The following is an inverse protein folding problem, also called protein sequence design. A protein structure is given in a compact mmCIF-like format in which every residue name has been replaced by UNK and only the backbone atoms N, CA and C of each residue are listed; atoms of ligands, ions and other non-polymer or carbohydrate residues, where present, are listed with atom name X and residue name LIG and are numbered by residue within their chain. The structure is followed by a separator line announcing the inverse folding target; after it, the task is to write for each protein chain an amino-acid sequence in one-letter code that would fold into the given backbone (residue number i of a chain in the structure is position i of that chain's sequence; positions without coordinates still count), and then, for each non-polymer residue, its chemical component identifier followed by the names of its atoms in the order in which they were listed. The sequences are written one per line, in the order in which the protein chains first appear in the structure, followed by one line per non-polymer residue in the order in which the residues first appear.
data_IF_148589693295
#
_entry.id   IF_148589693295
#
_cell.length_a   1.000
_cell.length_b   1.000
_cell.length_c   1.000
_cell.angle_alpha   90.00
_cell.angle_beta   90.00
_cell.angle_gamma   90.00
#
_symmetry.space_group_name_H-M   'P 1'
#
loop_
_entity.id
_entity.type
_entity.pdbx_description
1 polymer ?
#
# COMPACT_ATOMS: atom_id res chain seq x y z
N UNK A 1 6.65 22.36 -2.91
CA UNK A 1 7.74 23.07 -3.95
C UNK A 1 9.13 22.44 -4.08
N UNK A 2 9.27 21.65 -3.17
CA UNK A 2 10.79 20.60 -3.84
C UNK A 2 10.30 19.22 -4.20
N UNK A 3 9.23 18.87 -2.93
CA UNK A 3 8.38 17.45 -3.04
C UNK A 3 7.86 17.34 -4.73
N UNK A 4 6.85 18.49 -4.87
CA UNK A 4 6.48 18.79 -6.13
C UNK A 4 6.92 18.28 -7.33
N UNK A 5 8.62 19.06 -7.37
CA UNK A 5 9.12 18.64 -8.50
C UNK A 5 10.05 17.40 -8.50
N UNK A 6 10.06 16.85 -7.39
CA UNK A 6 10.28 15.73 -7.83
C UNK A 6 9.33 14.25 -7.86
N UNK A 7 8.08 15.02 -7.65
CA UNK A 7 6.81 14.11 -8.17
C UNK A 7 6.31 14.11 -9.70
N UNK A 8 6.57 14.94 -10.36
CA UNK A 8 6.65 15.51 -11.87
C UNK A 8 7.97 14.96 -12.25
N UNK A 9 9.10 14.77 -11.95
CA UNK A 9 10.14 14.32 -12.58
C UNK A 9 9.99 13.09 -12.57
N UNK A 10 9.14 12.43 -11.87
CA UNK A 10 8.99 11.12 -11.71
C UNK A 10 7.51 10.55 -12.75
N UNK A 11 6.61 11.23 -12.96
CA UNK A 11 5.33 11.59 -13.81
C UNK A 11 6.15 11.47 -15.27
N UNK A 12 7.19 12.75 -15.29
CA UNK A 12 7.46 12.57 -16.86
C UNK A 12 8.38 11.71 -17.13
N UNK A 13 9.10 10.82 -16.24
CA UNK A 13 10.15 9.80 -16.69
C UNK A 13 9.14 8.35 -17.03
N UNK A 14 7.46 8.32 -16.76
CA UNK A 14 6.55 7.08 -16.73
C UNK A 14 6.37 6.81 -18.54
N UNK A 15 6.52 8.14 -18.97
CA UNK A 15 5.95 8.73 -20.39
C UNK A 15 4.41 8.73 -20.52
N UNK A 16 3.83 8.82 -21.73
CA UNK A 16 2.63 8.95 -21.71
C UNK A 16 1.64 8.08 -21.39
N UNK A 17 0.80 8.56 -20.42
CA UNK A 17 -0.25 7.51 -19.55
C UNK A 17 -0.84 6.66 -21.16
N UNK A 18 -0.52 5.30 -21.09
CA UNK A 18 -1.41 4.45 -21.92
C UNK A 18 -2.49 4.61 -21.96
N UNK A 19 -3.81 4.94 -23.13
CA UNK A 19 -4.66 4.95 -22.87
C UNK A 19 -6.30 3.74 -22.50
N UNK A 20 -6.47 4.62 -21.17
CA UNK A 20 -7.79 3.36 -20.21
C UNK A 20 -8.63 2.68 -20.43
N UNK A 21 -9.21 2.94 -22.24
CA UNK A 21 -9.88 2.05 -23.47
C UNK A 21 -9.50 1.94 -24.47
N UNK A 22 -9.01 0.98 -25.44
CA UNK A 22 -8.93 1.13 -26.86
C UNK A 22 -10.29 2.04 -27.96
N UNK A 23 -11.24 1.93 -27.13
CA UNK A 23 -12.29 2.71 -28.08
C UNK A 23 -12.57 3.87 -27.49
N UNK A 24 -13.28 5.22 -28.16
CA UNK A 24 -13.94 5.75 -27.24
C UNK A 24 -15.13 5.85 -26.81
N UNK A 25 -14.63 6.44 -25.26
CA UNK A 25 -15.84 6.63 -24.09
C UNK A 25 -17.03 7.38 -24.31
N UNK A 26 -18.33 7.26 -24.68
CA UNK A 26 -19.75 7.66 -24.98
C UNK A 26 -20.20 8.28 -23.51
N UNK A 27 -20.78 9.59 -23.79
CA UNK A 27 -21.31 10.21 -22.32
C UNK A 27 -22.08 9.38 -21.38
N UNK A 28 -22.51 8.29 -21.53
CA UNK A 28 -23.00 7.13 -20.72
C UNK A 28 -22.55 6.69 -19.90
N UNK A 29 -21.14 5.88 -20.64
CA UNK A 29 -20.02 5.73 -19.79
C UNK A 29 -19.17 6.51 -18.62
N UNK A 30 -18.91 7.64 -19.24
CA UNK A 30 -18.29 8.61 -18.57
C UNK A 30 -18.88 9.15 -17.17
N UNK A 31 -20.13 9.13 -16.90
CA UNK A 31 -21.14 8.86 -15.96
C UNK A 31 -20.85 7.96 -14.89
N UNK A 32 -21.04 6.79 -15.33
CA UNK A 32 -20.81 5.43 -14.73
C UNK A 32 -19.62 5.39 -14.33
N UNK A 33 -18.49 6.11 -15.10
CA UNK A 33 -16.78 5.92 -14.26
C UNK A 33 -16.91 6.64 -13.43
N UNK A 34 -17.42 7.73 -13.71
CA UNK A 34 -17.06 9.10 -12.52
C UNK A 34 -17.49 8.54 -11.27
N UNK A 35 -18.74 7.79 -11.37
CA UNK A 35 -19.14 7.93 -10.47
C UNK A 35 -18.97 6.70 -9.37
N UNK A 36 -18.57 4.98 -10.45
CA UNK A 36 -17.43 4.19 -9.87
C UNK A 36 -15.87 4.89 -9.34
N UNK A 37 -15.25 5.30 -10.00
CA UNK A 37 -14.15 6.11 -9.83
C UNK A 37 -13.88 7.01 -8.61
N UNK A 38 -14.89 7.69 -8.85
CA UNK A 38 -15.65 8.54 -7.37
C UNK A 38 -15.36 8.13 -6.28
N UNK A 39 -15.95 6.94 -5.74
CA UNK A 39 -16.38 6.09 -4.87
C UNK A 39 -15.73 5.82 -3.89
N UNK A 40 -15.87 5.54 -3.08
CA UNK A 40 -14.71 5.98 -1.51
C UNK A 40 -14.03 4.42 -1.57
N UNK A 41 -14.94 3.82 -1.39
CA UNK A 41 -15.45 2.00 -1.92
C UNK A 41 -14.66 1.50 -2.84
N UNK A 42 -14.53 1.85 -3.94
CA UNK A 42 -13.04 1.74 -4.94
C UNK A 42 -12.05 2.87 -4.69
N UNK A 43 -12.24 3.14 -4.19
CA UNK A 43 -9.98 3.69 -4.04
C UNK A 43 -9.76 2.64 -2.79
N UNK A 44 -10.16 2.83 -1.69
CA UNK A 44 -10.46 1.43 -0.51
C UNK A 44 -9.81 -0.01 -1.62
N UNK A 45 -10.53 -0.17 -2.53
CA UNK A 45 -10.31 -1.39 -3.34
C UNK A 45 -9.28 -1.60 -3.77
N UNK A 46 -9.11 -0.27 -4.82
CA UNK A 46 -7.67 0.22 -5.42
C UNK A 46 -6.79 0.33 -4.98
N UNK A 47 -6.45 0.55 -3.31
CA UNK A 47 -5.65 0.55 -2.76
C UNK A 47 -5.04 -1.11 -2.08
N UNK A 48 -6.11 -1.72 -1.75
CA UNK A 48 -5.48 -3.21 -2.00
C UNK A 48 -5.51 -3.95 -2.44
N UNK A 49 -5.45 -3.37 -4.19
CA UNK A 49 -5.12 -4.51 -5.02
C UNK A 49 -3.62 -3.83 -5.59
N UNK A 50 -3.18 -2.38 -5.03
CA UNK A 50 -2.11 -2.03 -5.07
C UNK A 50 -0.84 -2.59 -3.96
N UNK A 51 -1.35 -3.02 -3.02
CA UNK A 51 -0.66 -3.90 -2.29
C UNK A 51 -0.10 -5.22 -2.27
N UNK A 52 -1.54 -5.78 -2.86
CA UNK A 52 -0.99 -7.16 -3.07
C UNK A 52 -0.26 -7.33 -4.52
N UNK A 53 -0.14 -6.54 -4.83
CA UNK A 53 0.47 -6.83 -6.36
C UNK A 53 1.95 -6.08 -6.14
N UNK A 54 2.71 -5.33 -5.04
CA UNK A 54 3.56 -5.21 -4.59
C UNK A 54 4.01 -6.31 -3.68
N UNK A 55 3.45 -7.54 -2.43
CA UNK A 55 3.26 -8.08 -2.14
C UNK A 55 3.56 -9.48 -3.54
N UNK A 56 2.99 -9.88 -4.18
CA UNK A 56 3.13 -10.63 -5.31
C UNK A 56 4.86 -10.63 -5.88
N UNK A 57 4.69 -9.46 -6.25
CA UNK A 57 5.78 -9.28 -7.39
C UNK A 57 7.08 -9.35 -6.10
N UNK A 58 7.06 -8.63 -5.17
CA UNK A 58 8.42 -9.02 -4.03
C UNK A 58 8.68 -10.49 -3.36
N UNK A 59 7.51 -10.84 -3.17
CA UNK A 59 7.76 -12.50 -2.55
C UNK A 59 7.92 -13.21 -4.08
N UNK A 60 7.89 -13.52 -5.26
CA UNK A 60 7.69 -14.23 -6.16
C UNK A 60 9.83 -13.73 -6.81
N UNK A 61 10.14 -12.27 -6.50
CA UNK A 61 11.51 -12.42 -6.85
C UNK A 61 12.19 -13.36 -5.50
N UNK A 62 12.05 -13.11 -4.72
CA UNK A 62 12.66 -13.44 -3.45
C UNK A 62 12.35 -14.39 -3.59
N UNK A 63 11.40 -15.70 -3.59
CA UNK A 63 11.30 -16.95 -3.82
C UNK A 63 12.25 -17.74 -4.77
N UNK A 64 12.22 -16.59 -6.05
CA UNK A 64 13.22 -16.95 -7.36
C UNK A 64 14.65 -17.16 -6.89
N UNK A 65 14.90 -15.99 -6.48
CA UNK A 65 16.35 -15.65 -5.95
C UNK A 65 16.65 -16.54 -4.86
N UNK A 66 16.37 -17.50 -3.75
CA UNK A 66 15.93 -18.10 -2.81
C UNK A 66 16.54 -17.42 -1.75
N UNK A 67 16.01 -16.11 -1.68
CA UNK A 67 16.10 -15.41 -0.43
C UNK A 67 14.85 -15.73 0.74
N UNK A 68 14.13 -16.46 0.13
CA UNK A 68 12.91 -17.00 1.45
C UNK A 68 12.57 -18.52 0.80
N UNK A 69 12.44 -18.88 2.07
CA UNK A 69 12.43 -20.50 2.36
C UNK A 69 10.97 -20.66 2.14
N UNK A 70 10.34 -22.28 2.27
CA UNK A 70 8.45 -22.25 1.55
C UNK A 70 7.88 -21.99 2.74
N UNK A 71 8.93 -22.11 3.71
CA UNK A 71 8.26 -21.90 5.50
C UNK A 71 7.96 -20.53 5.41
N UNK A 72 9.00 -19.64 5.47
CA UNK A 72 8.99 -17.97 5.24
C UNK A 72 8.12 -17.80 4.33
N UNK A 73 7.56 -18.20 3.16
CA UNK A 73 6.39 -17.85 2.08
C UNK A 73 5.48 -18.25 2.93
N UNK A 74 4.60 -19.09 3.54
CA UNK A 74 3.68 -19.81 4.33
C UNK A 74 3.54 -18.10 5.67
N UNK A 75 4.58 -18.04 5.76
CA UNK A 75 4.46 -17.04 7.15
C UNK A 75 3.99 -15.73 6.71
N UNK A 76 4.93 -15.37 5.97
CA UNK A 76 4.67 -13.64 4.76
C UNK A 76 2.92 -13.83 4.23
N UNK A 77 2.58 -14.89 3.68
CA UNK A 77 1.30 -15.19 3.28
C UNK A 77 0.00 -15.15 4.26
N UNK A 78 0.89 -15.70 5.76
CA UNK A 78 -0.49 -15.61 6.23
C UNK A 78 -0.48 -14.18 7.03
N UNK A 79 0.74 -13.11 6.71
CA UNK A 79 1.08 -11.81 7.20
C UNK A 79 -0.46 -11.03 6.52
N UNK A 80 0.00 -11.41 5.34
CA UNK A 80 -0.60 -11.07 4.06
C UNK A 80 -2.52 -11.39 3.91
N UNK A 81 -3.05 -11.89 5.00
CA UNK A 81 -4.55 -12.65 4.85
C UNK A 81 -5.43 -11.28 4.85
N UNK A 82 -5.49 -10.46 5.71
CA UNK A 82 -6.55 -9.45 5.70
C UNK A 82 -5.64 -7.65 5.66
N UNK A 83 -6.72 -6.89 5.42
CA UNK A 83 -6.15 -5.59 4.39
C UNK A 83 -5.12 -4.49 5.30
N UNK A 84 -4.80 -4.68 6.88
CA UNK A 84 -4.12 -3.86 7.66
C UNK A 84 -2.77 -4.24 7.47
N UNK A 85 -2.66 -5.96 7.50
CA UNK A 85 -1.18 -6.81 7.44
C UNK A 85 -1.40 -6.43 5.47
N UNK A 86 -1.78 -6.60 4.73
CA UNK A 86 -1.18 -6.43 3.27
C UNK A 86 -0.28 -4.39 3.59
N UNK A 87 -1.19 -4.00 3.91
CA UNK A 87 -0.82 -2.18 4.14
C UNK A 87 0.61 -2.07 4.49
N UNK A 88 0.89 -3.13 6.11
CA UNK A 88 1.86 -2.86 6.96
C UNK A 88 3.23 -3.81 5.92
N UNK A 89 2.67 -5.12 5.10
CA UNK A 89 3.67 -5.72 4.89
C UNK A 89 4.19 -4.91 3.21
N UNK A 90 3.39 -4.73 2.53
CA UNK A 90 3.42 -3.57 1.10
C UNK A 90 4.27 -2.95 1.51
N UNK A 91 3.72 -1.96 2.40
CA UNK A 91 4.94 -0.71 3.19
C UNK A 91 6.51 -0.96 3.15
N UNK A 92 6.56 -2.31 3.71
CA UNK A 92 8.10 -2.65 4.34
C UNK A 92 8.54 -3.06 3.05
N UNK A 93 7.69 -3.60 2.15
CA UNK A 93 8.28 -4.18 0.98
C UNK A 93 8.86 -3.43 -0.12
N UNK A 94 8.08 -1.67 -0.21
CA UNK A 94 8.59 -0.79 -0.46
C UNK A 94 9.90 0.16 0.00
N UNK A 95 10.12 -0.25 1.26
CA UNK A 95 11.11 0.48 1.93
C UNK A 95 12.79 -0.17 2.27
N UNK A 96 12.76 -2.02 1.93
CA UNK A 96 13.55 -2.96 1.68
C UNK A 96 13.82 -3.50 0.55
N UNK A 97 14.98 -3.77 0.27
CA UNK A 97 15.41 -4.63 -0.73
C UNK A 97 14.87 -5.88 -0.57
N UNK A 98 14.77 -6.45 -1.85
CA UNK A 98 14.48 -8.22 -1.82
C UNK A 98 15.40 -8.93 -1.31
N UNK A 99 16.81 -9.12 -1.36
CA UNK A 99 17.79 -9.78 -0.26
C UNK A 99 17.31 -9.47 1.28
N UNK A 100 16.76 -8.80 1.63
CA UNK A 100 16.39 -8.83 3.53
C UNK A 100 14.61 -8.97 3.21
N UNK A 101 14.13 -9.92 2.34
CA UNK A 101 13.05 -10.40 2.68
C UNK A 101 12.63 -11.79 4.34
N UNK A 102 13.98 -12.08 4.33
CA UNK A 102 14.26 -12.91 5.51
C UNK A 102 14.03 -12.54 6.66
N UNK A 103 14.59 -11.32 6.75
CA UNK A 103 13.99 -10.21 7.92
C UNK A 103 12.53 -9.85 8.16
N UNK A 104 12.16 -10.34 6.86
CA UNK A 104 10.77 -9.31 7.08
C UNK A 104 9.51 -10.06 8.66
N UNK A 105 10.09 -11.35 8.68
CA UNK A 105 9.61 -12.29 9.52
C UNK A 105 9.66 -11.98 10.90
N UNK A 106 11.10 -11.47 11.16
CA UNK A 106 12.17 -10.71 12.40
C UNK A 106 11.85 -9.33 12.97
N UNK A 107 11.05 -8.71 11.88
CA UNK A 107 10.58 -7.22 12.30
C UNK A 107 9.02 -7.38 13.11
N UNK A 108 8.44 -8.73 12.72
CA UNK A 108 7.01 -8.33 13.52
C UNK A 108 5.69 -7.96 12.63
N UNK A 109 4.68 -8.64 12.51
CA UNK A 109 3.31 -8.11 12.13
C UNK A 109 3.31 -6.64 13.35
N UNK A 110 3.26 -5.80 12.98
CA UNK A 110 2.66 -4.45 13.28
C UNK A 110 1.40 -4.89 14.27
N UNK A 111 1.58 -4.78 15.84
CA UNK A 111 0.54 -5.32 16.90
C UNK A 111 -0.68 -4.45 16.40
N UNK A 112 -1.78 -5.04 16.37
CA UNK A 112 -2.96 -4.61 16.25
C UNK A 112 -3.27 -3.24 17.09
N UNK A 113 -3.47 -1.89 16.73
CA UNK A 113 -3.77 -1.11 16.91
C UNK A 113 -5.00 -1.25 17.98
N UNK A 114 -4.50 -0.89 19.70
CA UNK A 114 -5.25 -0.72 20.74
C UNK A 114 -5.69 0.06 20.90
N UNK A 115 -7.52 0.37 21.08
CA UNK A 115 -8.31 1.82 21.01
C UNK A 115 -7.51 2.52 22.63
N UNK A 116 -6.95 3.40 22.14
CA UNK A 116 -6.36 4.14 23.56
C UNK A 116 -7.26 4.12 25.10
N UNK A 117 -7.48 3.77 25.60
CA UNK A 117 -7.72 4.20 26.97
C UNK A 117 -7.76 5.04 27.44
N UNK A 118 -9.24 6.29 27.56
CA UNK A 118 -8.88 7.32 27.60
C UNK A 118 -8.77 7.56 29.13
N UNK A 119 -7.49 7.68 29.60
CA UNK A 119 -7.45 8.05 31.66
C UNK A 119 -8.22 9.24 31.26
N UNK A 120 -8.91 9.57 32.21
CA UNK A 120 -9.27 10.81 32.94
C UNK A 120 -8.23 11.83 34.11
N UNK A 121 -7.15 10.81 34.51
CA UNK A 121 -6.33 11.98 34.99
C UNK A 121 -4.97 12.38 33.99
N UNK A 122 -5.38 11.66 32.63
CA UNK A 122 -4.16 11.26 31.47
C UNK A 122 -3.75 13.12 30.88
N UNK A 123 -2.85 13.62 31.24
CA UNK A 123 -2.60 14.66 30.47
C UNK A 123 -2.79 15.04 28.75
N UNK A 124 -3.30 16.05 28.43
CA UNK A 124 -3.90 16.18 27.36
C UNK A 124 -3.05 15.50 26.26
N UNK A 125 -3.21 14.90 25.35
CA UNK A 125 -2.01 14.36 23.92
C UNK A 125 -2.22 15.60 22.95
N UNK A 126 -3.21 16.15 22.81
CA UNK A 126 -2.98 16.85 21.69
C UNK A 126 -2.77 18.60 22.10
N UNK A 127 -1.90 19.00 21.92
CA UNK A 127 -1.57 20.57 22.45
C UNK A 127 -1.98 21.42 20.82
N UNK A 128 -3.12 21.90 20.67
CA UNK A 128 -3.65 22.88 20.12
C UNK A 128 -2.69 24.40 20.14
N UNK A 129 -2.09 24.59 19.26
CA UNK A 129 -1.04 26.07 19.08
C UNK A 129 -1.92 26.59 18.12
N UNK A 130 -2.33 27.81 19.10
CA UNK A 130 -3.25 28.66 18.26
C UNK A 130 -2.00 29.70 18.10
N UNK A 131 -2.09 30.07 16.47
CA UNK A 131 -1.82 31.24 16.02
C UNK A 131 -2.23 32.96 16.37
#
# INVERSE_FOLDING_TARGET
MQLDKIVQRIDDAFGEAMPFTANPLESADREVLYRVFGDEGYHVYLQDQINRQIIRDYLTNAAMLGFVSEEDLGELTAMAANPDGRAALSLHMLMTSVEEAASLLHQGIPESLTLLEVDPDAPPHIHLVQS
#
